data_IF_520157231072
#
_entry.id   IF_520157231072
#
_cell.length_a   1.000
_cell.length_b   1.000
_cell.length_c   1.000
_cell.angle_alpha   90.00
_cell.angle_beta   90.00
_cell.angle_gamma   90.00
#
_symmetry.space_group_name_H-M   'P 1'
#
loop_
_entity.id
_entity.type
_entity.pdbx_description
1 polymer ?
#
# COMPACT_ATOMS: atom_id res chain seq x y z
N UNK A 1 27.48 20.42 1.21
CA UNK A 1 27.34 19.56 1.47
C UNK A 1 27.10 19.64 1.02
N UNK A 2 27.14 20.00 1.03
CA UNK A 2 26.82 18.99 1.01
C UNK A 2 26.55 19.38 1.49
N UNK A 3 25.55 18.85 1.31
CA UNK A 3 25.67 18.59 0.77
C UNK A 3 24.96 18.38 1.59
N UNK A 4 24.92 18.58 1.34
CA UNK A 4 24.40 17.97 1.15
C UNK A 4 24.14 17.69 1.07
N UNK A 5 24.17 18.25 1.38
CA UNK A 5 23.66 17.33 1.22
C UNK A 5 23.54 17.33 0.78
N UNK A 6 23.06 17.34 0.62
CA UNK A 6 23.39 16.58 0.13
C UNK A 6 22.56 16.53 0.13
N UNK A 7 22.21 16.80 0.04
CA UNK A 7 21.92 15.97 0.00
C UNK A 7 21.61 15.66 -0.28
N UNK A 8 21.45 16.09 0.18
CA UNK A 8 20.75 15.42 -0.21
C UNK A 8 20.26 15.53 -0.70
N UNK A 9 19.80 15.49 -0.88
CA UNK A 9 19.83 14.79 -1.27
C UNK A 9 19.04 14.77 -1.23
N UNK A 10 18.97 14.24 -1.67
CA UNK A 10 18.61 13.54 -1.31
C UNK A 10 18.06 13.37 -1.50
N UNK A 11 17.73 13.38 -1.05
CA UNK A 11 16.73 13.09 -0.80
C UNK A 11 15.57 13.41 -0.69
N UNK A 12 14.77 13.14 -1.10
CA UNK A 12 13.85 13.90 -1.84
C UNK A 12 12.89 12.87 -2.67
N UNK A 13 13.71 12.04 -2.94
CA UNK A 13 12.79 10.39 -3.69
C UNK A 13 12.52 9.74 -2.49
N UNK A 14 13.07 9.90 -1.53
CA UNK A 14 13.24 9.07 -0.30
C UNK A 14 11.77 9.17 0.50
N UNK A 15 11.25 10.29 0.48
CA UNK A 15 9.85 10.55 0.56
C UNK A 15 8.66 10.01 0.47
N UNK A 16 9.06 9.62 -0.99
CA UNK A 16 8.10 8.56 -1.95
C UNK A 16 8.11 6.96 -1.72
N UNK A 17 9.37 6.86 -0.95
CA UNK A 17 9.52 5.42 -0.52
C UNK A 17 9.41 5.26 1.29
N UNK A 18 9.20 6.17 1.39
CA UNK A 18 8.65 6.37 2.71
C UNK A 18 7.81 5.78 3.07
N UNK A 19 6.84 6.09 2.70
CA UNK A 19 5.35 5.93 2.78
C UNK A 19 5.20 3.81 2.87
N UNK A 20 4.95 4.18 3.95
CA UNK A 20 4.13 2.80 4.51
C UNK A 20 2.83 2.18 4.16
N UNK A 21 1.92 2.53 3.28
CA UNK A 21 0.68 2.35 2.55
C UNK A 21 1.10 1.27 1.29
N UNK A 22 0.79 0.57 1.27
CA UNK A 22 0.92 -0.16 0.15
C UNK A 22 -0.26 -1.07 -0.37
N UNK A 23 -0.94 -1.15 -1.98
CA UNK A 23 -1.67 -2.06 -2.17
C UNK A 23 -1.11 -2.84 -3.56
N UNK A 24 -1.40 -3.60 -2.65
CA UNK A 24 -0.87 -4.74 -4.35
C UNK A 24 -2.36 -5.16 -5.22
N UNK A 25 -1.85 -5.51 -6.20
CA UNK A 25 -2.88 -5.65 -6.87
C UNK A 25 -2.28 -6.66 -8.33
N UNK A 26 -3.79 -7.18 -9.05
CA UNK A 26 -2.99 -8.10 -10.51
C UNK A 26 -4.05 -7.14 -11.32
N UNK A 27 -3.53 -7.40 -12.32
CA UNK A 27 -4.04 -7.23 -13.79
C UNK A 27 -5.58 -7.39 -13.94
N UNK A 28 -5.59 -8.88 -13.64
CA UNK A 28 -6.58 -10.14 -13.92
C UNK A 28 -7.61 -9.89 -13.32
N UNK A 29 -7.45 -9.27 -11.69
CA UNK A 29 -8.04 -9.35 -10.55
C UNK A 29 -9.20 -8.34 -10.64
N UNK A 30 -10.48 -9.16 -10.60
CA UNK A 30 -11.81 -8.36 -10.79
C UNK A 30 -12.09 -7.46 -9.56
N UNK A 31 -11.93 -7.74 -8.49
CA UNK A 31 -12.06 -7.06 -7.04
C UNK A 31 -10.87 -6.37 -7.28
N UNK A 32 -10.00 -6.16 -7.88
CA UNK A 32 -8.79 -4.84 -7.96
C UNK A 32 -9.01 -3.80 -8.65
N UNK A 33 -10.15 -4.06 -9.75
CA UNK A 33 -10.85 -3.56 -10.63
C UNK A 33 -11.68 -2.53 -9.51
N UNK A 34 -12.25 -2.71 -9.23
CA UNK A 34 -13.29 -2.22 -7.97
C UNK A 34 -12.32 -1.31 -7.08
N UNK A 35 -11.48 -2.23 -6.28
CA UNK A 35 -10.18 -0.92 -5.13
C UNK A 35 -9.88 0.28 -6.17
N UNK A 36 -9.50 -0.26 -7.10
CA UNK A 36 -8.22 1.24 -8.10
C UNK A 36 -9.01 1.97 -7.74
N UNK A 37 -9.96 2.36 -8.45
CA UNK A 37 -11.04 3.83 -8.39
C UNK A 37 -10.67 4.50 -6.59
N UNK A 38 -11.23 3.78 -6.08
CA UNK A 38 -11.31 4.12 -4.61
C UNK A 38 -9.55 4.35 -3.84
N UNK A 39 -8.43 3.55 -4.11
CA UNK A 39 -7.02 4.06 -3.95
C UNK A 39 -7.21 5.49 -4.18
N UNK A 40 -7.32 5.23 -5.95
CA UNK A 40 -7.08 6.59 -6.73
C UNK A 40 -7.20 7.95 -5.90
N UNK A 41 -8.56 7.81 -5.84
CA UNK A 41 -9.41 8.77 -5.10
C UNK A 41 -8.92 9.25 -3.73
N UNK A 42 -8.50 8.00 -3.08
CA UNK A 42 -7.65 8.56 -2.04
C UNK A 42 -6.77 8.91 -1.80
N UNK A 43 -5.72 8.75 -3.28
CA UNK A 43 -4.81 9.50 -3.07
C UNK A 43 -4.48 10.94 -3.81
N UNK A 44 -5.78 11.17 -4.60
CA UNK A 44 -5.83 12.47 -4.63
C UNK A 44 -6.10 13.44 -3.44
N UNK A 45 -7.17 12.96 -2.97
CA UNK A 45 -7.22 13.40 -1.31
C UNK A 45 -6.19 13.94 -0.43
N UNK A 46 -5.15 13.49 -0.69
CA UNK A 46 -3.69 13.52 0.06
C UNK A 46 -2.82 12.29 0.65
N UNK A 47 -3.46 10.95 0.66
CA UNK A 47 -3.09 9.80 1.23
C UNK A 47 -2.05 9.33 0.15
N UNK A 48 -0.74 8.45 0.40
CA UNK A 48 0.18 8.13 -0.34
C UNK A 48 0.27 6.63 -0.59
N UNK A 49 -0.44 5.82 -0.97
CA UNK A 49 -1.15 4.69 -1.72
C UNK A 49 -0.05 4.30 -2.31
N UNK A 50 0.84 3.34 -2.01
CA UNK A 50 1.58 2.77 -3.18
C UNK A 50 1.41 1.24 -3.82
N UNK A 51 0.78 1.76 -5.32
CA UNK A 51 0.23 1.04 -5.96
C UNK A 51 1.07 0.14 -6.72
N UNK A 52 1.34 -1.46 -6.70
CA UNK A 52 2.11 -2.08 -6.36
C UNK A 52 1.69 -3.15 -7.42
N UNK A 53 1.76 -3.39 -8.63
CA UNK A 53 1.39 -4.84 -9.47
C UNK A 53 2.08 -6.11 -9.05
N UNK A 54 1.13 -7.11 -8.55
CA UNK A 54 2.70 -8.21 -7.94
C UNK A 54 3.01 -9.17 -9.35
N UNK A 55 2.04 -8.38 -10.78
CA UNK A 55 3.24 -9.51 -11.73
C UNK A 55 4.55 -9.08 -12.39
N UNK A 56 4.64 -7.78 -11.54
CA UNK A 56 6.03 -7.59 -11.73
C UNK A 56 7.14 -8.14 -9.98
N UNK A 57 7.82 -8.38 -10.93
CA UNK A 57 8.99 -9.38 -9.83
C UNK A 57 9.36 -8.35 -8.50
N UNK A 58 9.48 -7.25 -8.52
CA UNK A 58 10.04 -6.98 -7.74
C UNK A 58 9.09 -6.37 -7.26
N UNK A 59 8.12 -6.32 -7.35
CA UNK A 59 6.62 -5.88 -6.47
C UNK A 59 6.35 -7.62 -5.70
N UNK A 60 6.09 -8.65 -6.20
CA UNK A 60 5.71 -9.56 -5.77
C UNK A 60 6.92 -10.19 -4.53
N UNK A 61 8.00 -9.63 -4.75
CA UNK A 61 9.06 -9.98 -3.55
C UNK A 61 8.48 -9.39 -2.47
N UNK A 62 8.56 -7.80 -2.55
CA UNK A 62 7.88 -7.40 -1.80
C UNK A 62 6.45 -7.78 -0.84
N UNK A 63 6.02 -8.58 -2.09
CA UNK A 63 4.33 -8.81 -1.18
C UNK A 63 4.49 -9.99 -0.27
N UNK A 64 5.67 -10.90 -0.73
CA UNK A 64 5.94 -12.32 -0.36
C UNK A 64 6.56 -11.81 0.87
N UNK A 65 7.60 -10.57 1.10
CA UNK A 65 8.22 -10.63 2.11
C UNK A 65 7.32 -9.59 3.21
N UNK A 66 6.36 -9.34 3.04
CA UNK A 66 5.53 -8.79 3.85
C UNK A 66 4.47 -9.53 4.74
N UNK A 67 4.31 -10.54 3.38
CA UNK A 67 3.03 -11.78 4.07
C UNK A 67 4.00 -12.40 4.56
N UNK A 68 5.61 -12.91 4.47
CA UNK A 68 5.88 -13.74 5.82
C UNK A 68 6.25 -12.55 7.03
N UNK A 69 6.42 -11.63 7.01
CA UNK A 69 6.75 -10.60 7.96
C UNK A 69 5.41 -10.88 8.93
N UNK A 70 4.27 -10.13 8.55
CA UNK A 70 3.25 -10.54 8.99
C UNK A 70 2.38 -11.49 9.46
N UNK A 71 2.80 -12.69 8.65
CA UNK A 71 1.96 -13.97 8.71
C UNK A 71 0.72 -13.76 7.93
N UNK A 72 0.46 -12.69 7.16
CA UNK A 72 -0.68 -12.61 6.24
C UNK A 72 -0.83 -13.82 4.99
N UNK A 73 -2.07 -13.76 4.75
CA UNK A 73 -2.58 -14.95 4.04
C UNK A 73 -3.52 -14.52 2.73
N UNK A 74 -3.04 -13.36 2.23
CA UNK A 74 -4.29 -12.58 1.20
C UNK A 74 -3.66 -12.75 -0.19
N UNK A 75 -4.57 -12.83 -1.10
CA UNK A 75 -4.43 -12.72 -2.42
C UNK A 75 -4.71 -11.83 -3.08
N UNK A 76 -5.49 -10.96 -4.17
CA UNK A 76 -5.29 -9.26 -4.09
C UNK A 76 -6.78 -8.99 -4.24
N UNK A 77 -7.06 -7.98 -4.08
CA UNK A 77 -6.65 -6.77 -3.99
C UNK A 77 -6.16 -6.94 -2.38
N UNK A 78 -4.60 -6.40 -1.75
CA UNK A 78 -4.69 -6.51 0.02
C UNK A 78 -3.92 -5.23 -0.36
N UNK A 79 -4.15 -4.45 0.49
CA UNK A 79 -3.40 -3.27 1.73
C UNK A 79 -2.86 -3.35 2.83
N UNK A 80 -1.89 -2.83 3.17
CA UNK A 80 -1.02 -3.24 4.22
C UNK A 80 -0.37 -2.21 4.51
N UNK A 81 -0.15 -1.60 5.84
CA UNK A 81 0.33 -0.83 6.00
C UNK A 81 1.48 -1.30 6.54
N UNK A 82 2.85 -0.99 6.43
CA UNK A 82 4.24 -1.80 6.48
C UNK A 82 4.76 -1.65 7.86
N UNK A 83 4.60 -0.63 8.36
CA UNK A 83 5.15 0.01 9.32
C UNK A 83 4.31 -0.57 11.05
N UNK A 84 2.97 -1.46 10.80
CA UNK A 84 2.44 -1.58 11.64
C UNK A 84 1.76 -3.14 11.51
N UNK A 85 1.70 -3.96 10.26
CA UNK A 85 0.86 -4.71 9.58
C UNK A 85 -0.78 -5.04 10.01
N UNK A 86 -0.88 -3.73 10.06
CA UNK A 86 -2.08 -4.17 9.64
C UNK A 86 -2.88 -3.80 8.05
N UNK A 87 -3.79 -4.22 7.88
CA UNK A 87 -3.75 -4.96 6.59
C UNK A 87 -5.52 -4.85 6.07
N UNK A 88 -5.73 -4.67 4.75
CA UNK A 88 -7.30 -5.18 4.30
C UNK A 88 -7.35 -6.45 2.99
N UNK A 89 -7.30 -7.57 3.36
CA UNK A 89 -7.03 -8.75 2.32
C UNK A 89 -8.79 -8.64 1.75
N UNK A 90 -8.52 -8.38 0.65
CA UNK A 90 -10.10 -8.40 -0.42
C UNK A 90 -10.39 -6.65 -0.50
N UNK A 91 -11.46 -6.74 -1.30
CA UNK A 91 -12.51 -5.43 -1.55
C UNK A 91 -12.83 -4.71 -0.17
N UNK A 92 -12.58 -3.84 0.11
CA UNK A 92 -13.74 -3.19 1.28
C UNK A 92 -13.91 -1.82 0.40
N UNK A 93 -15.09 -0.85 1.12
CA UNK A 93 -15.59 0.35 0.40
C UNK A 93 -14.69 1.55 1.28
N UNK A 94 -15.00 2.24 1.15
CA UNK A 94 -14.31 3.63 0.85
C UNK A 94 -13.76 3.56 2.01
N UNK A 95 -15.24 3.60 3.35
CA UNK A 95 -15.13 4.20 4.41
C UNK A 95 -14.21 2.91 5.51
N UNK A 96 -14.40 2.50 4.87
CA UNK A 96 -13.61 0.90 5.60
C UNK A 96 -12.04 1.35 5.46
N UNK A 97 -11.46 1.91 4.15
CA UNK A 97 -10.46 2.04 3.98
C UNK A 97 -9.82 3.09 4.44
N UNK A 98 -10.72 3.72 4.58
CA UNK A 98 -10.55 5.39 5.45
C UNK A 98 -10.02 5.24 6.87
N UNK A 99 -11.02 4.14 7.48
CA UNK A 99 -10.82 3.65 9.09
C UNK A 99 -9.16 3.26 8.82
N UNK A 100 -8.87 2.50 7.98
CA UNK A 100 -7.28 1.55 7.76
C UNK A 100 -6.94 3.02 8.05
N UNK A 101 -6.57 3.90 6.98
CA UNK A 101 -5.41 4.94 7.15
C UNK A 101 -5.37 5.87 8.28
N UNK A 102 -6.72 5.79 8.90
CA UNK A 102 -6.82 6.55 10.19
C UNK A 102 -5.86 5.53 11.43
N UNK A 103 -5.75 4.44 10.91
CA UNK A 103 -4.73 3.64 11.93
C UNK A 103 -5.68 2.85 13.37
N UNK A 104 -7.01 2.87 12.49
CA UNK A 104 -7.88 2.75 13.45
C UNK A 104 -8.41 1.11 13.17
N UNK A 105 -8.67 -0.06 14.16
CA UNK A 105 -9.36 -1.17 13.56
C UNK A 105 -10.53 -1.19 12.63
N UNK A 106 -10.88 -2.41 11.83
CA UNK A 106 -11.96 -2.17 10.98
C UNK A 106 -12.60 -3.23 11.12
N UNK A 107 -14.17 -3.49 10.90
CA UNK A 107 -14.56 -4.36 11.69
C UNK A 107 -14.67 -5.57 10.36
N UNK A 108 -15.03 -6.79 10.85
CA UNK A 108 -14.71 -8.16 10.22
C UNK A 108 -15.67 -7.94 8.82
N UNK A 109 -15.30 -8.43 7.88
CA UNK A 109 -16.34 -8.45 6.81
C UNK A 109 -17.70 -9.38 7.00
#
# INVERSE_FOLDING_TARGET
MSKTKEETLEVVEETVESSPWYYFYSVGCGWCKKTEPIVDELNIEGHDILKLDVSDPENKKINDELKKEFNAQCGTPWLINADTGKGICGFREKDIIETWLDGKDIPAP
#
